data_IF_978953378313
#
_entry.id   IF_978953378313
#
_cell.length_a   1.000
_cell.length_b   1.000
_cell.length_c   1.000
_cell.angle_alpha   90.00
_cell.angle_beta   90.00
_cell.angle_gamma   90.00
#
_symmetry.space_group_name_H-M   'P 1'
#
loop_
_entity.id
_entity.type
_entity.pdbx_description
1 polymer ?
#
# COMPACT_ATOMS: atom_id res chain seq x y z
N UNK A 1 13.40 18.07 -58.69
CA UNK A 1 12.23 19.07 -57.63
C UNK A 1 10.61 17.85 -57.10
N UNK A 2 10.89 18.36 -56.09
CA UNK A 2 9.61 17.90 -55.17
C UNK A 2 9.49 16.56 -55.10
N UNK A 3 9.54 16.02 -54.06
CA UNK A 3 9.47 14.28 -54.06
C UNK A 3 7.86 15.21 -52.61
N UNK A 4 6.91 13.44 -53.30
CA UNK A 4 5.96 13.47 -52.21
C UNK A 4 6.03 12.32 -51.80
N UNK A 5 6.05 12.37 -50.56
CA UNK A 5 6.11 10.82 -49.25
C UNK A 5 4.86 10.30 -49.54
N UNK A 6 4.80 8.78 -49.57
CA UNK A 6 4.07 7.92 -49.21
C UNK A 6 3.53 8.03 -48.01
N UNK A 7 3.03 8.30 -47.17
CA UNK A 7 2.07 8.30 -45.75
C UNK A 7 1.32 6.67 -45.69
N UNK A 8 2.15 6.22 -44.64
CA UNK A 8 1.44 4.87 -44.01
C UNK A 8 0.16 4.81 -43.87
N UNK A 9 -0.52 3.30 -44.46
CA UNK A 9 -2.05 3.27 -44.47
C UNK A 9 -2.11 3.07 -42.53
N UNK A 10 -3.22 4.33 -42.59
CA UNK A 10 -3.72 4.54 -40.98
C UNK A 10 -4.63 3.18 -40.50
N UNK A 11 -3.94 2.07 -39.83
CA UNK A 11 -4.65 0.95 -39.00
C UNK A 11 -5.85 1.71 -38.87
N UNK A 12 -6.98 1.39 -39.38
CA UNK A 12 -8.02 1.11 -39.33
C UNK A 12 -8.63 1.00 -38.25
N UNK A 13 -9.10 1.57 -36.85
CA UNK A 13 -9.69 1.02 -35.56
C UNK A 13 -11.07 0.18 -36.22
N UNK A 14 -10.57 -1.58 -36.40
CA UNK A 14 -11.87 -2.38 -36.60
C UNK A 14 -12.74 -1.49 -35.92
N UNK A 15 -14.04 -1.40 -36.39
CA UNK A 15 -15.09 -1.08 -36.24
C UNK A 15 -15.75 -2.63 -35.60
N UNK A 16 -15.15 -3.35 -34.55
CA UNK A 16 -16.15 -4.52 -33.97
C UNK A 16 -17.29 -3.92 -33.91
N UNK A 17 -18.31 -4.39 -34.69
CA UNK A 17 -19.70 -4.38 -34.47
C UNK A 17 -20.38 -4.42 -32.81
N UNK A 18 -21.00 -3.60 -32.14
CA UNK A 18 -21.82 -3.52 -31.18
C UNK A 18 -22.03 -5.16 -30.90
N UNK A 19 -22.87 -5.78 -32.07
CA UNK A 19 -23.64 -7.08 -31.72
C UNK A 19 -22.64 -8.06 -31.31
N UNK A 20 -21.44 -8.23 -31.23
CA UNK A 20 -20.69 -9.45 -31.36
C UNK A 20 -19.88 -9.20 -29.84
N UNK A 21 -19.77 -8.42 -29.14
CA UNK A 21 -19.17 -8.14 -27.77
C UNK A 21 -20.52 -8.80 -26.64
N UNK A 22 -20.06 -10.41 -26.73
CA UNK A 22 -20.61 -11.26 -25.87
C UNK A 22 -19.95 -11.23 -24.34
N UNK A 23 -19.90 -10.42 -23.60
CA UNK A 23 -19.29 -10.43 -22.41
C UNK A 23 -19.65 -11.65 -22.07
N UNK A 24 -18.38 -12.40 -22.08
CA UNK A 24 -18.34 -14.11 -21.64
C UNK A 24 -18.68 -14.19 -19.88
N UNK A 25 -19.80 -14.28 -19.73
CA UNK A 25 -19.89 -14.89 -17.97
C UNK A 25 -18.89 -15.85 -17.78
N UNK A 26 -18.54 -14.97 -16.62
CA UNK A 26 -17.27 -16.11 -15.64
C UNK A 26 -17.53 -17.25 -15.57
N UNK A 27 -16.74 -18.40 -16.20
CA UNK A 27 -16.95 -19.47 -15.94
C UNK A 27 -17.06 -20.39 -14.05
N UNK A 28 -17.87 -20.97 -13.92
CA UNK A 28 -17.41 -21.69 -12.11
C UNK A 28 -16.01 -21.96 -12.31
N UNK A 29 -15.30 -22.10 -12.75
CA UNK A 29 -13.50 -21.97 -12.24
C UNK A 29 -13.18 -21.03 -12.52
N UNK A 30 -13.13 -20.06 -13.02
CA UNK A 30 -13.03 -18.62 -12.79
C UNK A 30 -13.35 -17.89 -10.93
N UNK A 31 -14.68 -18.03 -11.33
CA UNK A 31 -15.37 -18.01 -9.84
C UNK A 31 -14.30 -18.31 -8.60
N UNK A 32 -14.20 -19.92 -8.18
CA UNK A 32 -13.52 -20.51 -7.70
C UNK A 32 -12.37 -19.75 -7.30
N UNK A 33 -11.31 -19.58 -8.54
CA UNK A 33 -9.93 -18.80 -8.26
C UNK A 33 -10.40 -17.57 -8.06
N UNK A 34 -11.26 -16.85 -8.06
CA UNK A 34 -11.16 -15.66 -7.85
C UNK A 34 -11.79 -15.54 -6.45
N UNK A 35 -12.12 -15.98 -6.15
CA UNK A 35 -12.27 -16.87 -4.22
C UNK A 35 -11.28 -17.24 -3.76
N UNK A 36 -10.62 -18.25 -4.35
CA UNK A 36 -9.27 -18.67 -3.76
C UNK A 36 -8.34 -17.25 -3.81
N UNK A 37 -7.97 -16.30 -4.59
CA UNK A 37 -7.38 -15.46 -4.52
C UNK A 37 -7.78 -14.24 -3.81
N UNK A 38 -8.92 -14.39 -3.63
CA UNK A 38 -9.54 -13.37 -2.74
C UNK A 38 -9.48 -13.82 -0.80
N UNK A 39 -9.69 -14.94 -0.78
CA UNK A 39 -9.18 -15.68 0.66
C UNK A 39 -7.65 -15.43 1.18
N UNK A 40 -6.90 -15.94 -0.40
CA UNK A 40 -5.51 -15.70 0.20
C UNK A 40 -4.56 -14.63 0.22
N UNK A 41 -5.57 -13.37 -0.65
CA UNK A 41 -5.88 -11.61 0.23
C UNK A 41 -5.45 -11.50 1.65
N UNK A 42 -6.67 -11.58 1.56
CA UNK A 42 -6.97 -11.91 3.28
C UNK A 42 -6.34 -11.83 3.81
N UNK A 43 -5.97 -13.23 3.78
CA UNK A 43 -5.07 -14.30 4.84
C UNK A 43 -3.80 -13.04 5.02
N UNK A 44 -3.43 -12.93 4.00
CA UNK A 44 -2.03 -12.21 3.82
C UNK A 44 -2.17 -10.81 4.48
N UNK A 45 -3.37 -10.48 4.47
CA UNK A 45 -3.03 -8.75 5.18
C UNK A 45 -3.84 -8.70 6.24
N UNK A 46 -3.96 -9.45 6.95
CA UNK A 46 -4.83 -10.08 7.89
C UNK A 46 -6.67 -9.08 8.51
N UNK A 47 -7.30 -9.19 7.10
CA UNK A 47 -8.44 -8.67 6.93
C UNK A 47 -9.27 -9.55 7.37
N UNK A 48 -10.38 -8.97 7.69
CA UNK A 48 -11.75 -9.95 8.14
C UNK A 48 -12.23 -10.48 7.21
N UNK A 49 -13.02 -11.69 7.12
CA UNK A 49 -13.78 -12.28 6.15
C UNK A 49 -14.95 -11.81 5.41
N UNK A 50 -15.57 -10.77 5.94
CA UNK A 50 -16.49 -9.50 5.47
C UNK A 50 -16.33 -8.67 5.08
N UNK A 51 -14.53 -8.28 5.10
CA UNK A 51 -14.35 -6.86 4.66
C UNK A 51 -14.63 -6.56 2.95
N UNK A 52 -14.73 -5.73 2.62
CA UNK A 52 -15.85 -5.56 0.89
C UNK A 52 -13.91 -5.36 0.31
N UNK A 53 -14.36 -5.72 -1.34
CA UNK A 53 -13.61 -6.07 -2.20
C UNK A 53 -12.60 -4.39 -2.39
N UNK A 54 -13.19 -3.23 -2.16
CA UNK A 54 -12.71 -1.51 -2.10
C UNK A 54 -11.09 -1.96 -1.08
N UNK A 55 -11.77 -2.15 0.52
CA UNK A 55 -11.10 -2.04 1.36
C UNK A 55 -10.15 -3.18 1.74
N UNK A 56 -10.32 -4.39 1.15
CA UNK A 56 -9.23 -5.32 0.80
C UNK A 56 -8.08 -4.99 0.37
N UNK A 57 -8.33 -4.59 -0.62
CA UNK A 57 -7.38 -3.95 -1.99
C UNK A 57 -6.74 -2.67 -1.39
N UNK A 58 -7.33 -1.92 -0.69
CA UNK A 58 -6.55 -0.71 0.20
C UNK A 58 -5.55 -0.80 1.39
N UNK A 59 -6.11 -2.21 2.22
CA UNK A 59 -5.12 -2.82 2.77
C UNK A 59 -4.05 -3.63 2.14
N UNK A 60 -4.66 -4.34 1.25
CA UNK A 60 -3.37 -4.94 0.92
C UNK A 60 -1.98 -4.08 -0.11
N UNK A 61 -2.57 -2.49 -0.87
CA UNK A 61 -2.22 -2.10 -1.01
C UNK A 61 -1.08 -1.12 0.07
N UNK A 62 -1.55 -1.02 1.72
CA UNK A 62 -0.95 -0.49 2.49
C UNK A 62 0.26 -1.32 3.29
N UNK A 63 -0.28 -2.73 3.22
CA UNK A 63 0.79 -3.70 3.65
C UNK A 63 1.86 -3.95 2.65
N UNK A 64 1.93 -3.53 1.25
CA UNK A 64 2.86 -4.02 -0.24
C UNK A 64 3.89 -2.38 0.23
N UNK A 65 2.97 -1.35 0.99
CA UNK A 65 4.29 -0.22 1.26
C UNK A 65 4.85 -0.39 2.62
N UNK A 66 4.37 -0.84 3.59
CA UNK A 66 4.61 -1.15 4.96
C UNK A 66 5.87 -2.32 4.59
N UNK A 67 5.47 -3.36 3.99
CA UNK A 67 6.96 -4.32 3.38
C UNK A 67 8.22 -3.56 3.26
N UNK A 68 7.51 -3.06 1.74
CA UNK A 68 8.60 -2.12 1.26
C UNK A 68 9.47 -0.94 1.66
N UNK A 69 8.90 -0.88 2.90
CA UNK A 69 9.51 0.44 3.96
C UNK A 69 10.61 -0.57 4.76
N UNK A 70 10.08 -1.21 4.91
CA UNK A 70 11.02 -2.57 6.09
C UNK A 70 12.13 -2.87 5.59
N UNK A 71 11.90 -3.40 4.04
CA UNK A 71 13.14 -3.54 2.69
C UNK A 71 13.88 -3.12 2.52
N UNK A 72 13.67 -1.24 2.89
CA UNK A 72 14.04 -0.08 2.71
C UNK A 72 15.08 0.35 3.47
N UNK A 73 15.16 -0.47 4.72
CA UNK A 73 15.68 0.37 5.95
C UNK A 73 15.17 1.75 6.10
N UNK A 74 14.31 2.10 5.68
CA UNK A 74 13.71 3.49 6.42
C UNK A 74 12.56 3.16 7.24
N UNK A 75 12.79 3.17 8.57
CA UNK A 75 11.98 3.28 9.30
C UNK A 75 11.02 4.50 9.56
N UNK A 76 9.59 4.37 9.71
CA UNK A 76 8.60 4.64 10.35
C UNK A 76 8.38 6.07 9.10
N UNK A 77 8.48 5.90 7.72
CA UNK A 77 6.96 6.55 7.33
C UNK A 77 5.85 5.94 6.42
N UNK A 78 4.57 6.25 6.69
CA UNK A 78 3.36 6.17 5.91
C UNK A 78 3.41 7.00 4.35
N UNK A 79 3.79 6.96 4.04
CA UNK A 79 3.85 7.62 2.38
C UNK A 79 2.83 8.91 2.70
N UNK A 80 3.08 10.18 2.96
CA UNK A 80 2.53 11.55 2.81
C UNK A 80 1.05 11.37 2.79
N UNK A 81 0.12 11.20 2.74
CA UNK A 81 -1.52 11.31 2.38
C UNK A 81 -1.77 9.62 2.91
N UNK A 82 -1.28 8.34 3.38
CA UNK A 82 -2.23 7.57 3.47
C UNK A 82 -2.78 7.50 5.06
N UNK A 83 -2.38 8.50 5.78
CA UNK A 83 -3.15 8.52 7.45
C UNK A 83 -4.62 8.39 7.39
N UNK A 84 -4.78 9.28 5.91
CA UNK A 84 -6.27 9.96 6.16
C UNK A 84 -7.27 7.99 5.45
N UNK A 85 -6.38 6.85 5.26
CA UNK A 85 -7.41 5.95 5.24
C UNK A 85 -7.47 5.34 6.56
N UNK A 86 -6.74 5.39 7.49
CA UNK A 86 -6.48 4.70 8.82
C UNK A 86 -7.09 5.80 9.97
N UNK A 87 -7.52 6.90 9.62
CA UNK A 87 -8.32 8.09 10.72
C UNK A 87 -9.89 7.81 10.68
N UNK A 88 -10.63 6.74 9.81
CA UNK A 88 -11.65 6.73 10.10
C UNK A 88 -12.17 5.56 11.15
N UNK A 89 -10.89 5.11 11.75
CA UNK A 89 -11.87 4.12 13.06
C UNK A 89 -11.02 4.23 14.10
N UNK A 90 -10.20 5.11 14.65
CA UNK A 90 -9.24 5.52 15.26
C UNK A 90 -9.74 6.54 15.90
N UNK A 91 -10.76 6.62 17.04
CA UNK A 91 -10.73 7.68 18.00
C UNK A 91 -10.38 6.50 19.93
N UNK A 92 -9.18 6.48 19.66
CA UNK A 92 -8.24 6.44 20.92
C UNK A 92 -6.94 6.70 21.12
N UNK A 93 -6.76 7.86 21.68
CA UNK A 93 -5.55 8.33 22.30
C UNK A 93 -4.54 8.05 22.05
N UNK A 94 -3.23 8.20 21.23
CA UNK A 94 -2.16 7.61 22.19
C UNK A 94 -1.54 8.08 23.25
N UNK A 95 -1.62 7.31 24.44
CA UNK A 95 -0.56 7.93 25.62
C UNK A 95 0.77 8.24 25.14
N UNK A 96 1.22 8.50 25.11
CA UNK A 96 2.09 9.51 25.35
C UNK A 96 3.33 9.22 26.84
N UNK A 97 3.88 7.85 26.48
CA UNK A 97 4.67 7.37 27.37
C UNK A 97 6.43 6.76 26.86
N UNK A 98 7.31 8.15 26.66
CA UNK A 98 8.01 7.80 25.75
C UNK A 98 9.54 7.96 27.27
N UNK A 99 10.26 7.06 27.72
CA UNK A 99 11.14 6.52 28.48
C UNK A 99 12.15 8.03 28.16
N UNK A 100 12.80 8.52 29.24
CA UNK A 100 13.14 9.38 29.15
C UNK A 100 15.36 8.67 30.29
N UNK A 101 16.25 8.25 29.52
CA UNK A 101 17.52 8.44 29.90
C UNK A 101 18.25 8.23 28.82
N UNK A 102 19.75 8.27 29.40
CA UNK A 102 20.59 9.68 29.92
C UNK A 102 21.71 9.79 28.77
N UNK A 103 21.81 10.87 28.62
CA UNK A 103 23.15 11.30 28.28
C UNK A 103 23.65 13.02 28.59
N UNK A 104 24.78 13.19 28.57
CA UNK A 104 25.78 14.38 28.73
C UNK A 104 25.81 15.54 30.07
N UNK A 105 27.08 14.84 30.68
CA UNK A 105 28.32 16.00 31.13
C UNK A 105 27.75 17.24 32.21
N UNK A 106 27.75 16.99 33.86
CA UNK A 106 28.44 18.14 34.63
C UNK A 106 29.57 17.47 35.07
N UNK A 107 31.01 18.06 34.68
CA UNK A 107 31.93 18.57 35.14
C UNK A 107 32.35 18.77 36.61
N UNK A 108 33.55 18.35 36.94
CA UNK A 108 34.15 18.26 38.00
C UNK A 108 34.18 19.28 39.35
N UNK A 109 34.57 18.28 40.27
CA UNK A 109 35.40 19.33 41.57
C UNK A 109 35.20 17.91 42.47
N UNK A 110 36.93 17.36 42.51
CA UNK A 110 37.29 16.75 43.64
C UNK A 110 38.34 17.33 44.50
N UNK A 111 38.72 16.66 45.54
CA UNK A 111 38.08 16.39 46.73
C UNK A 111 38.97 16.81 48.05
N UNK A 112 38.08 17.44 49.35
CA UNK A 112 38.85 17.53 50.91
C UNK A 112 37.72 16.41 51.66
N UNK A 113 38.24 15.31 52.32
CA UNK A 113 37.95 15.36 53.64
C UNK A 113 39.39 14.52 53.93
N UNK A 114 39.49 14.68 55.21
CA UNK A 114 41.07 13.76 56.06
C UNK A 114 40.16 14.22 57.48
N UNK A 115 39.65 13.53 58.04
CA UNK A 115 39.60 13.66 59.45
C UNK A 115 40.51 12.47 60.21
#
# INVERSE_FOLDING_TARGET
MKNISARPQRDTISHVSPKSRKIRKSTSAERREKEKVTNRLRQLVAAEEDTDQYELVMATIAHIRELQAQLNGKENSLPRGFEQFFTSSASVSPLSSRPESPESSVESSSPRSTA
#
